data_IF_991046260228
#
_entry.id   IF_991046260228
#
_cell.length_a   1.000
_cell.length_b   1.000
_cell.length_c   1.000
_cell.angle_alpha   90.00
_cell.angle_beta   90.00
_cell.angle_gamma   90.00
#
_symmetry.space_group_name_H-M   'P 1'
#
loop_
_entity.id
_entity.type
_entity.pdbx_description
1 polymer ?
#
# COMPACT_ATOMS: atom_id res chain seq x y z
N UNK A 1 1.20 -6.04 -24.28
CA UNK A 1 0.78 -4.53 -24.14
C UNK A 1 0.11 -4.65 -22.84
N UNK A 2 0.37 -3.44 -21.87
CA UNK A 2 -0.29 -3.50 -20.59
C UNK A 2 -1.97 -3.27 -21.12
N UNK A 3 -2.20 -3.65 -20.04
CA UNK A 3 -4.25 -3.48 -20.00
C UNK A 3 -4.53 -3.18 -18.62
N UNK A 4 -5.43 -2.20 -18.51
CA UNK A 4 -6.48 -1.82 -17.26
C UNK A 4 -7.54 -1.79 -17.85
N UNK A 5 -8.61 -3.04 -17.47
CA UNK A 5 -10.41 -3.15 -17.45
C UNK A 5 -10.40 -2.04 -16.21
N UNK A 6 -11.44 -1.21 -16.82
CA UNK A 6 -12.18 -0.46 -15.38
C UNK A 6 -13.90 -1.09 -15.03
N UNK A 7 -14.19 -1.58 -14.47
CA UNK A 7 -15.36 -2.23 -14.37
C UNK A 7 -16.04 -1.58 -12.95
N UNK A 8 -17.79 -1.58 -13.27
CA UNK A 8 -18.25 -0.80 -11.85
C UNK A 8 -18.55 -1.78 -10.73
N UNK A 9 -17.93 -2.81 -10.29
CA UNK A 9 -18.12 -3.52 -9.26
C UNK A 9 -16.84 -4.45 -8.97
N UNK A 10 -16.48 -4.87 -7.87
CA UNK A 10 -15.62 -5.26 -7.48
C UNK A 10 -16.47 -7.20 -7.99
N UNK A 11 -17.47 -7.43 -7.93
CA UNK A 11 -17.77 -8.37 -8.69
C UNK A 11 -17.43 -8.90 -9.55
N UNK A 12 -17.88 -7.92 -10.62
CA UNK A 12 -17.63 -7.90 -11.91
C UNK A 12 -15.78 -7.63 -12.19
N UNK A 13 -14.96 -7.31 -11.63
CA UNK A 13 -13.35 -7.18 -11.55
C UNK A 13 -13.16 -8.41 -10.99
N UNK A 14 -13.45 -9.33 -9.97
CA UNK A 14 -13.33 -10.48 -9.99
C UNK A 14 -13.31 -11.45 -11.13
N UNK A 15 -14.69 -11.39 -11.79
CA UNK A 15 -15.28 -11.79 -13.10
C UNK A 15 -13.99 -11.58 -14.20
N UNK A 16 -14.21 -10.55 -14.41
CA UNK A 16 -12.58 -10.14 -15.38
C UNK A 16 -11.67 -10.77 -15.17
N UNK A 17 -10.78 -10.59 -14.15
CA UNK A 17 -9.42 -11.12 -13.77
C UNK A 17 -9.69 -12.55 -14.36
N UNK A 18 -10.47 -13.73 -13.64
CA UNK A 18 -10.86 -14.99 -14.00
C UNK A 18 -11.19 -14.99 -15.28
N UNK A 19 -11.52 -14.34 -16.45
CA UNK A 19 -11.54 -14.63 -17.65
C UNK A 19 -10.06 -14.04 -18.41
N UNK A 20 -9.53 -13.33 -17.73
CA UNK A 20 -7.90 -12.90 -18.34
C UNK A 20 -7.44 -14.18 -18.15
N UNK A 21 -7.44 -14.50 -17.13
CA UNK A 21 -6.17 -15.64 -16.64
C UNK A 21 -6.60 -17.26 -18.05
N UNK A 22 -7.98 -17.17 -18.07
CA UNK A 22 -8.30 -18.37 -19.02
C UNK A 22 -8.27 -17.66 -20.27
N UNK A 23 -7.74 -16.46 -20.58
CA UNK A 23 -7.26 -16.35 -21.92
C UNK A 23 -6.22 -16.25 -22.09
N UNK A 24 -5.33 -16.67 -20.90
CA UNK A 24 -3.81 -16.94 -21.25
C UNK A 24 -2.59 -15.64 -20.53
N UNK A 25 -3.48 -14.89 -20.10
CA UNK A 25 -2.99 -13.62 -19.26
C UNK A 25 -1.85 -14.22 -18.12
N UNK A 26 -0.50 -14.47 -17.85
CA UNK A 26 0.02 -14.86 -16.88
C UNK A 26 -0.01 -13.87 -15.62
N UNK A 27 -0.38 -12.67 -15.92
CA UNK A 27 -0.33 -11.38 -14.67
C UNK A 27 -1.71 -10.83 -15.00
N UNK A 28 -3.03 -11.39 -14.45
CA UNK A 28 -3.81 -10.84 -13.94
C UNK A 28 -4.17 -10.55 -12.92
N UNK A 29 -4.43 -9.53 -12.43
CA UNK A 29 -4.31 -8.77 -10.85
C UNK A 29 -5.96 -7.95 -10.45
N UNK A 30 -6.12 -8.13 -9.45
CA UNK A 30 -7.43 -7.86 -9.34
C UNK A 30 -6.45 -6.26 -8.88
N UNK A 31 -6.97 -5.32 -8.05
CA UNK A 31 -6.39 -3.64 -7.86
C UNK A 31 -7.76 -3.51 -6.97
N UNK A 32 -8.02 -3.94 -5.38
CA UNK A 32 -9.11 -3.56 -4.75
C UNK A 32 -9.02 -2.14 -4.19
N UNK A 33 -10.06 -2.14 -4.65
CA UNK A 33 -10.71 -0.53 -3.49
C UNK A 33 -11.62 -0.42 -2.63
N UNK A 34 -11.86 0.40 -1.92
CA UNK A 34 -12.77 0.70 -0.87
C UNK A 34 -14.07 1.20 -1.24
N UNK A 35 -14.73 1.04 -1.29
CA UNK A 35 -16.68 1.56 -0.98
C UNK A 35 -16.54 2.51 0.07
N UNK A 36 -15.44 2.46 1.16
CA UNK A 36 -15.87 3.75 2.54
C UNK A 36 -15.61 5.07 1.71
N UNK A 37 -16.18 5.84 2.92
CA UNK A 37 -15.95 7.23 2.60
C UNK A 37 -14.07 7.53 3.24
N UNK A 38 -13.73 8.70 2.63
CA UNK A 38 -12.39 8.50 3.51
C UNK A 38 -12.55 9.40 4.31
N UNK A 39 -13.79 10.00 4.84
CA UNK A 39 -13.95 10.13 6.73
C UNK A 39 -14.24 9.60 7.05
N UNK A 40 -14.79 7.54 6.90
CA UNK A 40 -14.93 6.80 8.32
C UNK A 40 -13.59 6.92 8.84
N UNK A 41 -13.86 6.53 10.17
CA UNK A 41 -12.32 6.73 11.65
C UNK A 41 -11.60 5.46 11.11
N UNK A 42 -11.78 4.59 10.61
CA UNK A 42 -10.96 3.45 10.21
C UNK A 42 -10.24 3.48 8.79
N UNK A 43 -9.23 3.10 9.12
CA UNK A 43 -9.11 2.97 7.82
C UNK A 43 -9.51 1.69 6.81
N UNK A 44 -9.25 1.46 5.56
CA UNK A 44 -9.51 0.44 4.74
C UNK A 44 -8.93 -1.06 5.17
N UNK A 45 -9.79 -2.04 5.30
CA UNK A 45 -8.95 -3.23 6.04
C UNK A 45 -7.65 -4.00 4.84
N UNK A 46 -6.70 -4.16 5.95
CA UNK A 46 -5.42 -4.76 5.98
C UNK A 46 -5.67 -5.43 4.27
N UNK A 47 -6.16 -6.47 3.94
CA UNK A 47 -6.23 -7.08 2.83
C UNK A 47 -6.52 -6.20 1.16
N UNK A 48 -7.47 -4.92 1.52
CA UNK A 48 -7.86 -3.80 0.72
C UNK A 48 -6.30 -3.41 0.41
N UNK A 49 -5.62 -2.56 1.35
CA UNK A 49 -4.27 -2.02 1.42
C UNK A 49 -2.94 -3.22 0.57
N UNK A 50 -3.15 -4.07 1.28
CA UNK A 50 -1.98 -5.03 1.18
C UNK A 50 -2.26 -5.46 -0.67
N UNK A 51 -3.24 -5.84 -1.09
CA UNK A 51 -3.72 -5.95 -2.44
C UNK A 51 -3.37 -4.81 -3.46
N UNK A 52 -3.64 -3.19 -2.84
CA UNK A 52 -3.01 -2.52 -3.22
C UNK A 52 -1.34 -2.60 -3.15
N UNK A 53 -0.82 -1.98 -2.39
CA UNK A 53 0.40 -2.44 -2.32
C UNK A 53 1.12 -3.31 -3.36
N UNK A 54 0.68 -4.32 -3.14
CA UNK A 54 1.26 -5.88 -4.27
C UNK A 54 0.98 -5.18 -5.30
N UNK A 55 0.32 -4.90 -6.23
CA UNK A 55 -0.14 -4.39 -7.44
C UNK A 55 0.72 -2.97 -7.64
N UNK A 56 1.35 -2.35 -6.84
CA UNK A 56 1.89 -0.96 -7.03
C UNK A 56 2.86 -1.05 -7.05
N UNK A 57 3.53 -2.15 -5.98
CA UNK A 57 4.75 -3.03 -6.25
C UNK A 57 5.13 -3.18 -7.54
N UNK A 58 4.57 -4.25 -8.19
CA UNK A 58 4.61 -5.08 -9.04
C UNK A 58 5.10 -4.11 -10.70
N UNK A 59 4.28 -2.86 -10.24
CA UNK A 59 4.30 -1.61 -11.24
C UNK A 59 5.77 -0.64 -11.35
N UNK A 60 5.79 -0.62 -9.75
CA UNK A 60 7.56 0.19 -9.68
C UNK A 60 8.70 -0.92 -9.71
N UNK A 61 8.39 -2.19 -10.02
CA UNK A 61 9.68 -3.46 -9.93
C UNK A 61 10.47 -3.66 -11.18
N UNK A 62 9.10 -3.61 -12.09
CA UNK A 62 9.63 -4.18 -13.77
C UNK A 62 8.98 -3.31 -14.63
N UNK A 63 9.89 -1.84 -15.01
CA UNK A 63 8.99 -1.51 -15.88
C UNK A 63 8.69 -1.99 -17.71
N UNK A 64 9.46 -3.31 -17.96
CA UNK A 64 10.44 -3.90 -19.19
C UNK A 64 8.39 -4.86 -18.78
N UNK A 65 8.03 -5.05 -17.66
CA UNK A 65 7.11 -6.01 -17.67
C UNK A 65 5.74 -6.30 -18.99
N UNK A 66 6.16 -6.40 -19.76
CA UNK A 66 5.30 -6.38 -21.53
C UNK A 66 3.93 -6.66 -21.16
N UNK A 67 3.67 -7.14 -20.75
CA UNK A 67 2.29 -7.76 -20.50
C UNK A 67 1.55 -7.90 -19.27
N UNK A 68 1.18 -7.34 -18.53
CA UNK A 68 0.13 -7.43 -17.31
C UNK A 68 -1.26 -6.76 -17.76
N UNK A 69 -1.86 -7.64 -16.92
CA UNK A 69 -3.17 -7.06 -16.84
C UNK A 69 -4.08 -6.81 -15.53
N UNK A 70 -4.80 -5.38 -15.37
CA UNK A 70 -4.88 -4.81 -13.85
C UNK A 70 -6.94 -4.92 -14.01
N UNK A 71 -7.11 -5.50 -13.16
CA UNK A 71 -8.79 -5.01 -12.97
C UNK A 71 -9.07 -4.30 -12.19
N UNK A 72 -9.99 -3.15 -12.35
CA UNK A 72 -10.37 -2.20 -10.84
C UNK A 72 -11.75 -2.12 -11.22
N UNK A 73 -12.14 -1.00 -10.36
CA UNK A 73 -13.70 -0.25 -10.31
C UNK A 73 -13.20 0.71 -10.64
N UNK A 74 -14.01 1.79 -10.94
CA UNK A 74 -13.43 3.84 -11.45
C UNK A 74 -13.10 4.45 -9.93
N UNK A 75 -13.17 3.18 -8.91
CA UNK A 75 -12.56 4.25 -7.66
C UNK A 75 -11.12 4.31 -8.08
N UNK A 76 -10.15 3.29 -8.69
CA UNK A 76 -8.71 3.60 -9.14
C UNK A 76 -8.64 4.45 -9.99
N UNK A 77 -9.31 5.24 -10.51
CA UNK A 77 -9.08 6.78 -11.23
C UNK A 77 -9.28 7.33 -10.36
N UNK A 78 -9.46 8.03 -9.33
CA UNK A 78 -9.53 8.99 -8.31
C UNK A 78 -8.35 9.19 -7.76
N UNK A 79 -7.99 10.30 -7.37
CA UNK A 79 -6.75 10.31 -5.92
C UNK A 79 -7.14 9.58 -4.62
N UNK A 80 -5.79 8.13 -4.39
CA UNK A 80 -6.27 7.94 -3.07
C UNK A 80 -5.18 7.34 -3.12
N UNK A 81 -3.83 7.86 -3.14
CA UNK A 81 -2.59 7.10 -3.63
C UNK A 81 -1.68 8.06 -3.19
N UNK A 82 -0.33 7.80 -2.38
CA UNK A 82 0.93 8.89 -2.46
C UNK A 82 1.43 8.78 -3.78
N UNK A 83 2.35 9.85 -4.50
CA UNK A 83 3.18 9.73 -5.76
C UNK A 83 3.69 9.06 -5.96
N UNK A 84 3.99 8.14 -7.26
CA UNK A 84 4.80 7.00 -7.53
C UNK A 84 6.18 7.00 -7.31
N UNK A 85 7.20 8.37 -6.73
CA UNK A 85 8.25 8.24 -6.54
C UNK A 85 8.16 8.59 -5.06
N UNK A 86 7.26 8.77 -4.35
CA UNK A 86 6.96 8.61 -2.82
C UNK A 86 7.14 6.75 -2.30
N UNK A 87 6.56 6.52 -3.24
CA UNK A 87 6.59 4.86 -3.18
C UNK A 87 7.36 4.35 -2.83
N UNK A 88 8.37 4.46 -4.35
CA UNK A 88 9.78 3.66 -5.12
C UNK A 88 10.26 4.39 -3.94
N UNK A 89 10.87 5.44 -3.38
CA UNK A 89 11.49 6.16 -2.90
C UNK A 89 11.76 5.21 -0.98
N UNK A 90 10.36 4.45 -1.09
CA UNK A 90 10.49 3.95 0.23
C UNK A 90 10.36 2.35 0.30
N UNK A 91 10.56 1.88 -0.95
CA UNK A 91 10.53 0.64 -1.26
C UNK A 91 12.00 0.12 -1.36
N UNK A 92 12.78 -0.49 -0.68
CA UNK A 92 14.13 -1.48 -0.62
C UNK A 92 13.95 -2.71 -1.00
N UNK A 93 14.85 -3.45 -1.79
CA UNK A 93 15.42 -4.35 -2.47
C UNK A 93 16.61 -5.00 -1.75
N UNK A 94 16.26 -6.26 -1.26
CA UNK A 94 17.57 -7.05 -0.40
C UNK A 94 18.41 -7.95 -0.97
N UNK A 95 19.10 -8.66 -1.75
CA UNK A 95 19.63 -9.34 -2.66
C UNK A 95 20.77 -10.19 -1.83
N UNK A 96 21.12 -11.10 -2.27
CA UNK A 96 21.94 -12.03 -1.91
C UNK A 96 23.65 -11.30 -2.47
N UNK A 97 24.18 -11.14 -1.25
CA UNK A 97 25.90 -10.07 -1.16
C UNK A 97 25.66 -9.13 -0.67
N UNK A 98 24.20 -8.52 -0.09
CA UNK A 98 23.99 -6.94 0.20
C UNK A 98 24.82 -7.12 1.34
N UNK A 99 25.33 -5.73 1.54
CA UNK A 99 26.31 -5.45 3.45
C UNK A 99 24.51 -4.97 3.83
N UNK A 100 24.69 -5.09 4.83
CA UNK A 100 23.36 -4.89 5.58
C UNK A 100 23.71 -4.42 7.55
N UNK A 101 23.27 -3.60 7.79
CA UNK A 101 23.62 -3.47 9.36
C UNK A 101 22.06 -3.96 9.77
N UNK A 102 21.86 -4.76 10.85
CA UNK A 102 21.17 -5.71 11.21
C UNK A 102 20.07 -4.92 12.42
N UNK A 103 20.67 -3.48 13.03
CA UNK A 103 20.12 -2.79 13.78
C UNK A 103 19.42 -1.38 12.57
N UNK A 104 20.25 -1.08 11.68
CA UNK A 104 19.54 -0.68 11.20
C UNK A 104 18.07 -1.03 9.80
N UNK A 105 18.21 -2.26 9.66
CA UNK A 105 17.63 -3.24 9.12
C UNK A 105 16.14 -3.24 10.28
N UNK A 106 16.07 -3.23 11.32
CA UNK A 106 15.11 -3.13 11.83
C UNK A 106 14.45 -1.94 12.46
N UNK A 107 14.76 -0.88 12.01
CA UNK A 107 14.85 0.68 12.27
C UNK A 107 13.75 0.60 10.95
N UNK A 108 14.57 0.26 9.63
CA UNK A 108 13.94 0.82 8.23
C UNK A 108 12.35 -0.02 8.71
N UNK A 109 12.59 -1.25 8.76
CA UNK A 109 11.12 -2.18 9.31
C UNK A 109 10.00 -2.14 10.04
N UNK A 110 10.60 -1.12 11.03
CA UNK A 110 9.90 0.02 12.04
C UNK A 110 9.09 0.93 11.39
N UNK A 111 9.67 1.75 10.53
CA UNK A 111 9.30 2.76 9.82
C UNK A 111 8.58 2.78 8.86
N UNK A 112 8.69 1.63 8.13
CA UNK A 112 7.85 1.01 6.98
C UNK A 112 6.45 0.30 7.34
N UNK A 113 6.38 -0.01 8.80
CA UNK A 113 5.25 -0.49 9.44
C UNK A 113 4.94 -1.61 9.64
N UNK A 114 6.35 -2.26 9.71
CA UNK A 114 6.53 -3.81 10.13
C UNK A 114 6.32 -3.97 11.44
N UNK A 115 5.51 -4.59 12.13
CA UNK A 115 5.27 -5.36 13.60
C UNK A 115 6.67 -6.53 13.74
N UNK A 116 7.60 -6.15 15.01
CA UNK A 116 8.31 -7.12 15.78
C UNK A 116 7.78 -8.20 16.32
N UNK A 117 7.64 -9.63 15.92
CA UNK A 117 7.19 -10.10 16.93
C UNK A 117 7.94 -11.60 16.84
N UNK A 118 7.59 -12.15 17.89
CA UNK A 118 8.09 -13.74 18.58
C UNK A 118 8.77 -15.17 17.34
N UNK A 119 7.63 -14.55 16.29
CA UNK A 119 7.29 -16.08 15.56
C UNK A 119 7.01 -15.49 14.52
N UNK A 120 7.01 -15.53 13.00
CA UNK A 120 6.21 -15.54 11.92
C UNK A 120 5.07 -15.97 11.37
N UNK A 121 3.74 -15.63 11.64
CA UNK A 121 2.47 -16.32 11.14
C UNK A 121 1.72 -15.08 10.41
N UNK A 122 1.77 -14.28 10.37
CA UNK A 122 0.91 -12.95 9.08
C UNK A 122 1.87 -12.08 8.25
N UNK A 123 1.40 -11.41 7.39
CA UNK A 123 2.08 -10.20 6.57
C UNK A 123 1.94 -9.54 6.86
N UNK A 124 3.20 -8.19 7.19
CA UNK A 124 3.47 -7.16 7.98
C UNK A 124 4.00 -7.68 8.84
N UNK A 125 4.86 -8.43 9.49
CA UNK A 125 5.39 -8.90 10.86
C UNK A 125 6.92 -9.09 10.58
N UNK A 126 8.12 -9.11 11.31
CA UNK A 126 9.20 -10.00 11.34
C UNK A 126 10.17 -10.08 12.77
N UNK A 127 10.98 -10.76 12.71
CA UNK A 127 11.58 -11.07 13.74
C UNK A 127 12.96 -11.26 13.33
N UNK A 128 13.40 -11.54 14.48
CA UNK A 128 15.21 -11.51 14.26
C UNK A 128 15.71 -12.76 15.65
N UNK A 129 16.38 -13.71 15.63
CA UNK A 129 17.06 -14.44 16.27
C UNK A 129 18.78 -14.66 15.72
N UNK A 130 19.50 -13.96 16.17
CA UNK A 130 20.69 -13.69 16.15
C UNK A 130 20.74 -12.96 14.58
N UNK A 131 21.79 -13.87 13.79
CA UNK A 131 22.12 -13.35 12.55
C UNK A 131 21.00 -13.85 11.19
N UNK A 132 19.66 -14.52 11.50
CA UNK A 132 18.53 -14.75 11.24
C UNK A 132 17.74 -13.71 11.20
N UNK A 133 16.40 -13.26 9.96
CA UNK A 133 15.88 -12.09 10.33
C UNK A 133 14.80 -13.06 9.35
N UNK A 134 13.45 -13.47 9.84
CA UNK A 134 12.51 -13.38 9.09
C UNK A 134 11.07 -12.80 8.94
N UNK A 135 11.17 -12.39 7.68
CA UNK A 135 10.27 -11.47 7.51
C UNK A 135 9.00 -11.65 6.18
N UNK A 136 7.61 -11.11 6.67
CA UNK A 136 7.04 -11.43 6.01
C UNK A 136 6.22 -10.03 5.21
N UNK A 137 6.53 -10.04 3.83
CA UNK A 137 6.04 -8.72 3.47
C UNK A 137 4.69 -8.81 2.79
N UNK A 138 3.90 -7.42 3.07
CA UNK A 138 2.66 -7.81 2.97
C UNK A 138 2.50 -7.66 0.82
N UNK A 139 3.53 -7.46 0.21
CA UNK A 139 3.42 -7.63 -1.14
C UNK A 139 4.07 -9.27 -1.51
N UNK A 140 4.01 -9.95 -1.11
CA UNK A 140 4.74 -11.77 -0.51
C UNK A 140 3.39 -12.48 -0.61
N UNK A 141 3.65 -13.61 -1.13
CA UNK A 141 2.29 -14.45 -0.72
C UNK A 141 2.96 -15.57 0.67
N UNK A 142 4.61 -15.28 0.58
CA UNK A 142 5.09 -16.15 1.63
C UNK A 142 6.18 -15.46 2.41
N UNK A 143 6.62 -15.51 3.37
CA UNK A 143 7.65 -14.90 3.92
C UNK A 143 9.16 -15.50 4.11
N UNK A 144 10.33 -14.93 4.01
CA UNK A 144 11.15 -14.59 3.67
C UNK A 144 12.36 -14.79 4.73
N UNK A 145 12.89 -16.00 5.24
CA UNK A 145 14.28 -15.86 5.83
C UNK A 145 15.45 -15.07 5.26
N UNK A 146 16.01 -14.63 6.04
CA UNK A 146 17.30 -14.01 5.77
C UNK A 146 18.42 -14.31 6.24
N UNK A 147 19.45 -14.88 6.19
CA UNK A 147 20.82 -15.37 6.55
C UNK A 147 21.96 -14.90 6.37
N UNK A 148 22.58 -14.34 7.80
CA UNK A 148 23.46 -13.32 7.51
C UNK A 148 25.01 -14.01 8.13
N UNK A 149 25.73 -13.57 7.40
CA UNK A 149 27.36 -13.75 7.91
C UNK A 149 28.03 -12.39 8.24
N UNK A 150 28.17 -12.14 9.52
CA UNK A 150 28.29 -10.97 9.70
C UNK A 150 27.40 -9.94 9.27
N UNK A 151 27.48 -8.84 8.51
CA UNK A 151 27.28 -8.19 7.79
C UNK A 151 26.47 -8.28 6.15
N UNK A 152 27.18 -9.13 5.56
CA UNK A 152 26.72 -10.29 4.44
C UNK A 152 25.67 -10.55 4.52
N UNK A 153 24.37 -10.58 3.63
CA UNK A 153 23.39 -10.82 3.24
C UNK A 153 23.58 -12.57 2.96
N UNK A 154 23.46 -13.70 3.28
CA UNK A 154 24.53 -14.63 2.47
C UNK A 154 23.34 -15.62 1.54
N UNK A 155 22.02 -15.35 2.52
CA UNK A 155 20.96 -16.87 1.95
C UNK A 155 19.48 -15.46 2.14
N UNK A 156 18.64 -16.15 1.33
CA UNK A 156 17.39 -15.35 1.14
C UNK A 156 16.80 -16.85 1.00
N UNK A 157 15.44 -16.88 1.37
CA UNK A 157 14.59 -18.25 1.44
C UNK A 157 13.66 -18.42 1.77
N UNK A 158 12.40 -18.27 0.77
CA UNK A 158 11.00 -18.75 1.66
C UNK A 158 10.68 -19.70 2.47
N UNK A 159 9.69 -19.39 3.37
CA UNK A 159 9.39 -20.49 4.71
C UNK A 159 7.97 -20.81 4.23
N UNK A 160 7.45 -21.84 4.78
CA UNK A 160 5.73 -22.14 5.06
C UNK A 160 5.80 -21.41 6.79
N UNK A 161 5.05 -20.43 7.07
CA UNK A 161 4.83 -19.66 8.23
C UNK A 161 3.96 -21.19 9.22
N UNK A 162 3.25 -21.99 9.08
CA UNK A 162 2.49 -22.59 9.82
C UNK A 162 3.76 -24.01 9.95
N UNK A 163 4.50 -24.55 10.05
CA UNK A 163 6.05 -25.36 9.75
C UNK A 163 7.48 -24.31 10.16
N UNK A 164 7.38 -23.63 9.58
CA UNK A 164 8.34 -22.85 10.16
C UNK A 164 9.43 -23.40 9.03
N UNK A 165 9.33 -24.31 8.15
CA UNK A 165 10.10 -24.52 7.64
C UNK A 165 10.96 -23.78 6.28
N UNK A 166 12.21 -24.17 6.05
CA UNK A 166 12.29 -23.36 4.58
C UNK A 166 11.84 -23.97 3.49
N UNK A 167 11.50 -23.64 2.27
CA UNK A 167 11.29 -23.90 0.96
C UNK A 167 12.14 -23.29 -0.06
N UNK A 168 11.70 -22.61 -1.22
CA UNK A 168 12.78 -22.06 -2.34
C UNK A 168 13.44 -20.87 -2.48
N UNK A 169 15.05 -21.01 -2.59
CA UNK A 169 15.81 -19.75 -2.48
C UNK A 169 15.50 -18.87 -3.41
N UNK A 170 15.13 -17.68 -2.83
CA UNK A 170 15.31 -16.55 -3.78
C UNK A 170 16.25 -15.54 -4.03
N UNK A 171 16.20 -15.07 -5.22
CA UNK A 171 17.21 -14.14 -5.16
C UNK A 171 17.02 -12.28 -4.61
N UNK A 172 16.28 -12.34 -4.66
CA UNK A 172 15.75 -10.63 -3.91
C UNK A 172 14.26 -10.65 -2.59
N UNK A 173 14.97 -10.26 -1.90
CA UNK A 173 13.25 -9.27 -1.43
C UNK A 173 12.91 -8.08 -1.67
N UNK A 174 11.72 -7.59 -2.24
CA UNK A 174 11.15 -6.27 -1.97
C UNK A 174 10.67 -6.10 -0.70
N UNK A 175 11.08 -4.80 0.00
CA UNK A 175 9.95 -4.42 1.31
C UNK A 175 9.56 -3.26 0.34
N UNK A 176 8.11 -3.19 0.98
CA UNK A 176 7.71 -2.27 1.13
C UNK A 176 6.68 -1.82 2.15
N UNK A 177 6.21 -0.62 2.34
CA UNK A 177 5.90 -0.36 3.74
C UNK A 177 4.28 -1.20 3.78
N UNK A 178 3.99 -1.19 5.11
CA UNK A 178 2.92 -2.23 5.52
C UNK A 178 1.61 -1.83 4.81
N UNK A 179 1.64 -0.04 4.95
CA UNK A 179 0.25 0.70 4.12
C UNK A 179 1.15 2.37 3.94
N UNK A 180 -0.04 3.06 3.77
CA UNK A 180 -0.22 4.16 3.06
C UNK A 180 -0.04 5.35 4.57
N UNK A 181 -0.18 4.79 5.29
CA UNK A 181 -0.37 5.63 6.67
C UNK A 181 1.35 5.86 7.02
N UNK A 182 2.18 5.31 7.05
CA UNK A 182 4.08 5.42 7.26
C UNK A 182 4.29 6.02 6.12
N UNK A 183 4.23 6.52 4.78
CA UNK A 183 4.63 7.48 3.96
C UNK A 183 4.02 8.82 4.77
N UNK A 184 2.45 8.74 4.38
CA UNK A 184 1.99 10.16 4.99
C UNK A 184 2.90 10.72 6.26
N UNK A 185 3.23 9.47 7.14
CA UNK A 185 3.82 10.17 8.66
C UNK A 185 5.14 10.91 8.54
N UNK A 186 5.54 10.03 7.62
CA UNK A 186 7.28 10.77 6.89
C UNK A 186 7.01 12.05 6.26
N UNK A 187 6.14 12.03 5.29
CA UNK A 187 5.67 13.50 4.39
C UNK A 187 5.21 14.47 5.50
N UNK A 188 4.45 14.45 6.19
CA UNK A 188 4.08 15.26 7.29
C UNK A 188 5.29 15.88 8.37
N UNK A 189 5.94 14.60 8.69
CA UNK A 189 6.96 15.09 9.58
C UNK A 189 7.96 15.90 8.75
N UNK A 190 8.00 15.93 7.57
CA UNK A 190 9.07 16.86 7.02
C UNK A 190 8.56 17.92 6.30
N UNK A 191 7.03 18.20 5.84
CA UNK A 191 6.24 19.33 5.96
C UNK A 191 5.94 20.50 6.89
N UNK A 192 5.63 20.22 8.09
CA UNK A 192 4.83 21.10 8.71
C UNK A 192 5.86 20.55 10.16
N UNK A 193 6.77 20.11 10.82
CA UNK A 193 7.52 19.82 11.82
C UNK A 193 6.68 20.10 12.83
N UNK A 194 6.34 21.74 12.92
CA UNK A 194 6.07 23.00 14.07
C UNK A 194 4.11 22.71 14.22
N UNK A 195 3.66 22.00 13.28
CA UNK A 195 2.23 22.45 12.89
C UNK A 195 1.55 20.98 13.42
N UNK A 196 2.30 19.38 13.34
CA UNK A 196 1.89 18.51 14.09
C UNK A 196 0.82 18.25 15.15
N UNK A 197 1.35 18.61 16.56
CA UNK A 197 0.73 18.99 17.54
C UNK A 197 -0.97 19.31 17.34
N UNK A 198 -0.80 20.45 16.58
CA UNK A 198 -2.25 20.69 16.63
C UNK A 198 -3.06 20.01 15.06
N UNK A 199 -2.76 19.68 14.74
CA UNK A 199 -3.31 19.11 13.29
C UNK A 199 -3.83 17.26 14.43
N UNK A 200 -3.02 16.18 14.99
CA UNK A 200 -2.75 15.60 15.35
C UNK A 200 -3.08 15.13 16.70
N UNK A 201 -2.78 15.97 17.80
CA UNK A 201 -2.81 16.10 19.11
C UNK A 201 -1.78 15.73 19.74
N UNK A 202 -1.66 15.52 21.09
CA UNK A 202 -0.12 15.03 21.69
C UNK A 202 0.05 14.09 21.81
N UNK A 203 -0.77 12.96 21.74
CA UNK A 203 -0.39 11.31 21.99
C UNK A 203 -0.12 11.09 20.54
N UNK A 204 -0.67 11.49 19.50
CA UNK A 204 -0.15 11.09 18.26
C UNK A 204 0.85 11.65 17.53
N UNK A 205 0.96 12.71 17.71
CA UNK A 205 2.22 13.98 17.64
C UNK A 205 3.54 12.86 18.28
N UNK A 206 3.19 12.69 19.88
CA UNK A 206 4.38 11.68 20.55
C UNK A 206 5.21 10.62 20.17
N UNK A 207 3.79 9.34 19.08
CA UNK A 207 3.95 8.67 18.79
C UNK A 207 4.71 8.73 17.19
N UNK A 208 4.27 9.59 16.75
CA UNK A 208 5.06 10.04 15.19
C UNK A 208 6.53 10.36 15.38
N UNK A 209 6.53 11.03 16.49
CA UNK A 209 8.19 11.65 16.68
C UNK A 209 9.34 10.29 17.30
N UNK A 210 8.63 9.65 17.75
CA UNK A 210 9.14 8.36 17.98
C UNK A 210 9.40 7.39 17.44
N UNK A 211 8.95 7.58 15.72
CA UNK A 211 9.40 6.95 14.52
C UNK A 211 8.30 5.78 14.36
N UNK A 212 7.03 5.53 15.13
CA UNK A 212 5.63 5.15 14.92
C UNK A 212 4.39 5.76 14.24
N UNK A 213 3.75 4.70 13.30
CA UNK A 213 2.63 5.63 12.25
C UNK A 213 1.06 5.47 13.13
N UNK A 214 0.23 7.04 13.62
CA UNK A 214 -0.96 7.12 14.95
C UNK A 214 -1.19 6.46 12.98
N UNK A 215 -2.58 5.35 14.21
CA UNK A 215 -3.92 5.68 13.12
C UNK A 215 -4.38 6.64 12.68
N UNK A 216 -5.26 5.95 11.33
CA UNK A 216 -5.49 6.94 10.07
C UNK A 216 -4.54 8.11 9.57
N UNK A 217 -3.74 7.86 9.86
CA UNK A 217 -3.01 8.62 8.95
C UNK A 217 -2.86 8.90 7.32
N UNK A 218 -3.33 7.86 6.67
CA UNK A 218 -3.80 7.94 5.26
C UNK A 218 -4.79 8.63 4.91
N UNK A 219 -5.73 9.09 6.00
CA UNK A 219 -7.11 10.44 5.56
C UNK A 219 -6.00 11.49 5.52
N UNK A 220 -4.94 11.88 5.99
CA UNK A 220 -4.74 13.02 5.38
C UNK A 220 -3.32 13.19 4.48
N UNK A 221 -3.37 12.06 3.47
CA UNK A 221 -3.15 12.10 2.15
C UNK A 221 -2.97 13.51 1.50
N UNK A 222 -4.09 13.96 1.12
CA UNK A 222 -4.25 15.35 0.52
C UNK A 222 -3.61 16.76 1.26
N UNK A 223 -2.93 16.41 2.68
CA UNK A 223 -2.00 17.32 3.70
C UNK A 223 -0.72 17.21 3.05
N UNK A 224 0.03 15.59 3.19
CA UNK A 224 0.99 15.00 2.99
C UNK A 224 1.46 15.31 1.38
N UNK A 225 0.44 15.43 0.40
CA UNK A 225 0.43 15.78 -1.35
C UNK A 225 -0.68 16.96 -1.93
N UNK A 226 0.14 17.59 -1.88
CA UNK A 226 -1.26 18.78 -2.82
C UNK A 226 -1.76 17.96 -4.41
N UNK A 227 -1.24 16.95 -4.69
CA UNK A 227 -1.62 16.42 -5.89
C UNK A 227 -1.66 14.86 -5.57
N UNK A 228 -2.11 14.13 -4.80
CA UNK A 228 -2.42 12.72 -4.18
C UNK A 228 -2.78 12.24 -5.83
N UNK A 229 -2.18 10.56 -5.99
CA UNK A 229 -2.04 10.00 -7.21
C UNK A 229 -2.93 9.07 -7.00
N UNK A 230 -3.62 8.62 -8.33
CA UNK A 230 -4.42 7.73 -8.65
C UNK A 230 -3.64 6.56 -9.34
N UNK A 231 -4.39 5.28 -9.91
CA UNK A 231 -3.93 4.30 -10.20
C UNK A 231 -2.98 4.95 -11.83
N UNK A 232 -3.84 5.74 -12.73
CA UNK A 232 -3.76 5.73 -13.51
C UNK A 232 -1.82 6.44 -14.02
N UNK A 233 -1.62 7.30 -12.65
CA UNK A 233 -0.17 7.51 -12.33
C UNK A 233 0.97 6.41 -12.24
N UNK A 234 0.62 5.07 -11.67
CA UNK A 234 1.81 4.52 -11.96
C UNK A 234 1.60 3.30 -12.80
N UNK A 235 0.67 3.74 -14.31
CA UNK A 235 0.86 3.08 -15.38
C UNK A 235 1.46 3.59 -16.25
N UNK A 236 2.50 3.32 -17.58
CA UNK A 236 2.78 3.32 -18.36
C UNK A 236 1.72 4.05 -19.33
N UNK A 237 1.88 5.52 -20.14
CA UNK A 237 1.32 5.80 -21.11
C UNK A 237 0.54 4.72 -22.35
N UNK A 238 1.36 4.14 -22.79
CA UNK A 238 1.14 2.62 -23.35
C UNK A 238 0.10 1.78 -23.11
N UNK A 239 -0.28 2.04 -21.97
CA UNK A 239 -1.35 1.01 -21.25
C UNK A 239 -2.56 1.23 -22.24
N UNK A 240 -3.18 -0.29 -22.65
CA UNK A 240 -4.27 -0.04 -23.22
C UNK A 240 -5.37 0.02 -22.03
N UNK A 241 -6.30 1.03 -22.16
CA UNK A 241 -7.48 1.23 -20.95
C UNK A 241 -8.93 0.68 -22.07
N UNK A 242 -9.52 -0.16 -20.76
CA UNK A 242 -10.74 -0.70 -21.64
C UNK A 242 -11.90 -0.38 -20.36
N UNK A 243 -13.13 0.47 -20.62
CA UNK A 243 -14.07 0.64 -19.88
C UNK A 243 -15.12 -0.28 -20.19
N UNK A 244 -15.67 -1.08 -18.74
CA UNK A 244 -17.01 -1.94 -19.69
C UNK A 244 -18.35 -1.17 -18.68
N UNK A 245 -18.73 -1.63 -18.76
CA UNK A 245 -20.52 -0.80 -18.71
C UNK A 245 -20.32 0.98 -17.85
N UNK A 246 -19.10 1.44 -18.88
CA UNK A 246 -19.16 3.09 -18.21
C UNK A 246 -20.03 3.86 -18.01
N UNK A 247 -21.69 3.80 -18.20
CA UNK A 247 -22.56 4.28 -18.03
C UNK A 247 -23.17 3.61 -16.24
N UNK A 248 -22.76 2.40 -15.61
CA UNK A 248 -22.84 1.87 -14.36
C UNK A 248 -22.02 2.50 -13.53
N UNK A 249 -20.30 2.46 -14.24
CA UNK A 249 -19.49 2.60 -13.78
C UNK A 249 -19.46 4.73 -13.72
N UNK A 250 -20.16 5.11 -14.16
CA UNK A 250 -20.40 7.19 -14.14
C UNK A 250 -21.17 6.93 -12.58
N UNK A 251 -22.43 6.40 -12.92
CA UNK A 251 -23.16 6.28 -12.49
C UNK A 251 -23.44 5.36 -10.37
N UNK A 252 -22.31 4.82 -10.51
CA UNK A 252 -21.63 4.42 -9.45
C UNK A 252 -21.00 5.23 -8.54
N UNK A 253 -20.03 6.07 -9.56
CA UNK A 253 -18.92 6.71 -8.74
C UNK A 253 -19.85 8.09 -8.80
N UNK A 254 -20.78 8.70 -9.18
CA UNK A 254 -21.62 9.78 -8.90
C UNK A 254 -22.32 9.53 -7.42
N UNK A 255 -22.91 8.32 -7.18
CA UNK A 255 -23.78 8.11 -6.09
C UNK A 255 -22.57 7.75 -4.37
N UNK A 256 -20.97 7.30 -4.98
CA UNK A 256 -20.34 7.23 -4.08
C UNK A 256 -20.11 8.77 -3.38
N UNK A 257 -19.54 10.21 -4.57
CA UNK A 257 -19.22 11.34 -4.42
C UNK A 257 -20.37 12.09 -3.32
N UNK A 258 -21.68 11.64 -4.04
CA UNK A 258 -22.99 12.10 -3.22
C UNK A 258 -22.84 11.75 -1.78
N UNK A 259 -22.48 10.71 -1.36
CA UNK A 259 -22.71 9.53 -0.22
C UNK A 259 -20.93 10.64 0.59
N UNK A 260 -20.03 10.42 -0.20
CA UNK A 260 -18.78 11.46 0.27
C UNK A 260 -19.20 12.96 1.08
N UNK A 261 -19.68 13.68 0.53
CA UNK A 261 -20.21 15.11 0.39
C UNK A 261 -21.14 14.72 1.48
N UNK A 262 -21.98 14.21 1.36
CA UNK A 262 -23.41 13.82 3.20
C UNK A 262 -22.43 13.68 4.06
N UNK A 263 -21.17 12.86 3.99
CA UNK A 263 -20.55 12.45 5.51
C UNK A 263 -19.68 13.26 5.47
N UNK A 264 -19.39 14.10 4.75
CA UNK A 264 -18.65 15.50 5.20
C UNK A 264 -19.27 16.39 5.57
N UNK A 265 -20.21 16.76 4.93
CA UNK A 265 -21.16 17.66 5.83
C UNK A 265 -21.79 17.11 7.22
N UNK A 266 -22.35 15.57 7.48
CA UNK A 266 -22.39 15.57 8.77
C UNK A 266 -21.07 16.05 9.77
N UNK A 267 -19.70 15.59 9.10
CA UNK A 267 -18.66 16.11 10.08
C UNK A 267 -18.40 17.05 10.43
N UNK A 268 -18.53 17.84 9.68
CA UNK A 268 -18.20 19.31 9.36
C UNK A 268 -19.86 19.88 10.63
N UNK A 269 -20.75 19.52 10.75
CA UNK A 269 -21.64 19.83 11.61
C UNK A 269 -21.33 19.40 12.87
N UNK A 270 -21.08 18.48 13.22
CA UNK A 270 -20.46 17.93 14.16
C UNK A 270 -19.32 18.56 14.85
N UNK A 271 -18.58 18.80 14.04
CA UNK A 271 -17.41 19.53 14.60
C UNK A 271 -17.53 20.88 14.53
N UNK A 272 -18.95 21.83 14.69
CA UNK A 272 -19.28 22.94 14.68
C UNK A 272 -19.33 23.97 13.73
N UNK A 273 -18.50 23.72 12.50
CA UNK A 273 -18.01 23.80 11.65
C UNK A 273 -18.91 25.19 10.88
N UNK A 274 -18.87 26.34 10.64
CA UNK A 274 -19.78 26.84 10.27
C UNK A 274 -19.69 26.42 8.40
N UNK A 275 -20.70 27.49 7.05
CA UNK A 275 -20.77 27.02 5.82
C UNK A 275 -19.32 27.97 5.15
N UNK A 276 -18.78 28.77 6.22
CA UNK A 276 -17.54 29.65 4.96
C UNK A 276 -16.68 28.56 6.00
N UNK A 277 -16.64 28.05 6.24
CA UNK A 277 -15.48 27.16 7.39
C UNK A 277 -15.46 25.34 6.71
N UNK A 278 -16.38 25.18 6.05
CA UNK A 278 -16.76 23.89 5.09
C UNK A 278 -15.96 23.65 3.76
N UNK A 279 -15.76 24.97 3.17
CA UNK A 279 -14.87 24.97 1.91
C UNK A 279 -13.30 24.70 2.31
#
# INVERSE_FOLDING_TARGET
TPLLVVVPTLEEAGRWTALLELMGWNQASLYPTSEGSPYEPFDPTSEIIWGQLQVLSDLLGDPDASSWAIVATERCLQPHLPPPDALKSTTRTLRKGDEVDLEELGETLAQLGYERVTTIEQEGSWSRRGDIVDIFPVSSELPVRLEFFGEELDKLREFDPASQRSLDAVDALRLTPTGFGPLVADQLRTLMPDGLERLLGDQATEQLLDGGTPEGMRRLMGLAWEQPASLLDYIPDTTTIVIDERRHGVAHGQQWLAHVEEHHLEMAAEAGLNESERE
#
